data_IF_051460008501
#
_entry.id   IF_051460008501
#
_cell.length_a   1.000
_cell.length_b   1.000
_cell.length_c   1.000
_cell.angle_alpha   90.00
_cell.angle_beta   90.00
_cell.angle_gamma   90.00
#
_symmetry.space_group_name_H-M   'P 1'
#
loop_
_entity.id
_entity.type
_entity.pdbx_description
1 polymer ?
#
# COMPACT_ATOMS: atom_id res chain seq x y z
N UNK A 1 21.54 -1.63 0.87
CA UNK A 1 20.38 -2.22 1.71
C UNK A 1 19.81 -3.76 1.67
N UNK A 2 19.82 -3.78 0.49
CA UNK A 2 19.81 -5.48 0.29
C UNK A 2 20.28 -6.38 1.21
N UNK A 3 21.92 -5.82 1.20
CA UNK A 3 22.62 -6.54 1.84
C UNK A 3 22.25 -7.09 3.96
N UNK A 4 21.52 -6.09 3.99
CA UNK A 4 21.59 -5.87 5.66
C UNK A 4 20.60 -6.90 5.77
N UNK A 5 20.32 -7.30 7.04
CA UNK A 5 19.51 -7.77 7.91
C UNK A 5 18.25 -6.75 8.20
N UNK A 6 17.10 -7.29 8.56
CA UNK A 6 16.03 -6.55 8.94
C UNK A 6 16.24 -5.68 10.32
N UNK A 7 16.91 -6.39 11.55
CA UNK A 7 17.55 -5.94 12.61
C UNK A 7 18.47 -4.36 11.91
N UNK A 8 19.27 -5.08 11.71
CA UNK A 8 20.26 -3.75 10.85
C UNK A 8 19.67 -2.51 10.14
N UNK A 9 18.45 -2.87 9.44
CA UNK A 9 17.97 -1.59 8.47
C UNK A 9 16.80 -1.19 10.15
N UNK A 10 16.26 -2.03 10.68
CA UNK A 10 14.98 -1.27 11.95
C UNK A 10 16.26 -0.08 12.81
N UNK A 11 17.35 -0.74 13.17
CA UNK A 11 18.54 0.48 13.82
C UNK A 11 18.96 1.63 12.95
N UNK A 12 18.55 1.85 11.37
CA UNK A 12 19.25 3.29 10.82
C UNK A 12 17.88 4.00 10.36
N UNK A 13 16.76 3.02 10.19
CA UNK A 13 15.41 4.08 9.89
C UNK A 13 14.69 5.42 11.13
N UNK A 14 14.16 6.14 11.14
CA UNK A 14 13.34 6.46 11.79
C UNK A 14 11.36 6.61 11.38
N UNK A 15 11.15 5.65 11.64
CA UNK A 15 10.08 5.05 11.35
C UNK A 15 9.49 4.11 13.27
N UNK A 16 8.55 4.70 13.19
CA UNK A 16 7.71 4.73 14.57
C UNK A 16 6.49 3.53 14.32
N UNK A 17 6.43 2.65 13.94
CA UNK A 17 5.17 1.59 13.54
C UNK A 17 4.15 1.70 13.93
N UNK A 18 3.17 1.84 13.27
CA UNK A 18 1.52 1.58 13.89
C UNK A 18 1.35 0.20 14.35
N UNK A 19 0.68 0.49 15.48
CA UNK A 19 0.77 -1.47 15.98
C UNK A 19 -0.40 -1.82 14.73
N UNK A 20 0.06 -2.97 14.39
CA UNK A 20 -1.08 -3.94 13.58
C UNK A 20 0.20 -3.94 12.29
N UNK A 21 0.95 -3.68 11.64
CA UNK A 21 1.85 -2.91 10.58
C UNK A 21 2.89 -5.01 10.90
N UNK A 22 2.50 -5.31 10.00
CA UNK A 22 3.63 -5.94 9.38
C UNK A 22 4.89 -5.28 8.56
N UNK A 23 5.88 -5.45 10.16
CA UNK A 23 7.45 -4.48 10.54
C UNK A 23 8.51 -5.92 9.39
N UNK A 24 8.12 -6.74 9.67
CA UNK A 24 8.78 -7.59 8.86
C UNK A 24 8.95 -7.66 7.31
N UNK A 25 7.77 -7.80 6.95
CA UNK A 25 7.43 -7.47 5.38
C UNK A 25 7.97 -6.33 4.73
N UNK A 26 7.53 -4.87 6.09
CA UNK A 26 8.07 -3.53 5.36
C UNK A 26 9.40 -3.55 5.22
N UNK A 27 10.13 -3.91 5.80
CA UNK A 27 12.02 -3.96 6.26
C UNK A 27 11.75 -4.55 4.83
N UNK A 28 11.58 -5.50 4.76
CA UNK A 28 12.13 -6.31 3.65
C UNK A 28 12.05 -6.46 2.11
N UNK A 29 10.45 -5.78 2.39
CA UNK A 29 9.94 -4.78 0.63
C UNK A 29 11.05 -3.72 0.95
N UNK A 30 11.33 -2.80 1.19
CA UNK A 30 11.57 -1.42 1.39
C UNK A 30 13.48 -1.40 1.16
N UNK A 31 13.89 -2.60 1.51
CA UNK A 31 15.12 -2.98 1.19
C UNK A 31 16.10 -3.28 -0.03
N UNK A 32 14.71 -4.00 -0.53
CA UNK A 32 14.59 -4.28 -2.17
C UNK A 32 14.92 -3.40 -2.90
N UNK A 33 14.05 -2.34 -2.82
CA UNK A 33 14.29 -1.09 -3.91
C UNK A 33 14.95 0.05 -3.84
N UNK A 34 15.14 -0.56 -2.11
CA UNK A 34 16.11 1.58 -1.74
C UNK A 34 17.55 1.30 -1.62
N UNK A 35 17.75 2.47 -1.94
CA UNK A 35 19.85 2.32 -2.16
C UNK A 35 20.12 3.17 -0.94
N UNK A 36 19.14 4.61 -0.60
CA UNK A 36 19.80 5.05 0.70
C UNK A 36 18.94 5.27 1.98
N UNK A 37 19.57 5.52 2.81
CA UNK A 37 18.42 5.99 4.31
C UNK A 37 17.25 6.83 3.60
N UNK A 38 17.42 8.22 3.48
CA UNK A 38 16.36 8.93 3.17
C UNK A 38 15.22 8.23 2.29
N UNK A 39 15.52 7.94 1.82
CA UNK A 39 14.56 7.19 0.52
C UNK A 39 13.86 6.13 1.46
N UNK A 40 14.50 5.02 2.02
CA UNK A 40 13.93 4.37 2.77
C UNK A 40 12.85 4.69 3.89
N UNK A 41 13.30 5.93 4.81
CA UNK A 41 12.69 6.45 5.51
C UNK A 41 11.16 6.59 4.60
N UNK A 42 11.66 7.79 3.88
CA UNK A 42 10.16 7.98 2.86
C UNK A 42 9.63 7.08 2.67
N UNK A 43 10.13 5.71 1.98
CA UNK A 43 8.74 4.77 1.54
C UNK A 43 8.52 4.18 2.53
N UNK A 44 8.78 4.01 3.86
CA UNK A 44 7.94 3.27 4.85
C UNK A 44 7.15 4.52 5.87
N UNK A 45 7.55 5.81 5.72
CA UNK A 45 6.55 6.95 5.95
C UNK A 45 5.16 6.47 6.29
N UNK A 46 4.53 5.92 4.93
CA UNK A 46 2.72 5.13 5.87
C UNK A 46 2.93 4.24 6.50
N UNK A 47 3.75 3.84 7.09
CA UNK A 47 3.28 2.88 8.20
C UNK A 47 3.60 3.56 9.68
N UNK A 48 3.47 4.88 10.00
CA UNK A 48 3.44 5.25 11.34
C UNK A 48 2.28 5.56 11.96
N UNK A 49 1.25 4.77 11.14
CA UNK A 49 -0.07 5.72 11.61
C UNK A 49 -1.31 4.58 11.09
N UNK A 50 -2.37 4.59 11.80
CA UNK A 50 -3.72 4.38 11.23
C UNK A 50 -4.30 4.92 9.51
N UNK A 51 -4.34 5.78 9.61
CA UNK A 51 -4.68 6.83 8.43
C UNK A 51 -3.40 7.90 7.77
N UNK A 52 -3.53 7.32 6.66
CA UNK A 52 -2.48 8.77 5.78
C UNK A 52 -3.30 9.92 5.20
N UNK A 53 -2.56 10.87 5.17
CA UNK A 53 -3.26 12.03 4.77
C UNK A 53 -2.74 12.54 3.04
N UNK A 54 -3.31 12.22 1.71
CA UNK A 54 -3.46 12.58 0.98
C UNK A 54 -3.17 13.44 0.44
N UNK A 55 -1.99 14.27 0.12
CA UNK A 55 -1.62 15.31 -0.13
C UNK A 55 -2.09 16.24 -1.47
N UNK A 56 -2.28 17.15 -1.61
CA UNK A 56 -3.09 18.11 -2.45
C UNK A 56 -2.29 17.47 -3.99
N UNK A 57 -1.17 17.46 -4.09
CA UNK A 57 -0.39 17.25 -5.46
C UNK A 57 -1.15 15.95 -6.15
N UNK A 58 -1.49 14.91 -5.41
CA UNK A 58 -2.16 13.84 -5.81
C UNK A 58 -3.42 13.62 -6.06
N UNK A 59 -4.32 14.51 -5.38
CA UNK A 59 -5.78 14.91 -5.29
C UNK A 59 -5.80 14.21 -6.59
N UNK A 60 -5.40 15.40 -7.77
CA UNK A 60 -6.29 15.00 -9.16
C UNK A 60 -5.61 13.62 -10.00
N UNK A 61 -4.69 12.97 -9.45
CA UNK A 61 -4.60 11.29 -9.69
C UNK A 61 -5.78 10.49 -9.05
N UNK A 62 -6.79 10.96 -8.82
CA UNK A 62 -8.03 10.53 -7.62
C UNK A 62 -9.03 10.73 -8.31
N UNK A 63 -8.93 11.92 -9.31
CA UNK A 63 -10.23 12.94 -9.77
C UNK A 63 -10.77 11.91 -11.13
N UNK A 64 -10.15 10.98 -11.78
CA UNK A 64 -11.24 10.22 -12.96
C UNK A 64 -12.02 9.90 -12.33
N UNK A 65 -13.39 9.56 -13.68
CA UNK A 65 -14.45 9.04 -13.06
C UNK A 65 -14.34 7.92 -13.06
N UNK A 66 -15.22 7.05 -12.57
CA UNK A 66 -15.00 5.59 -12.11
C UNK A 66 -13.85 5.53 -11.07
N UNK A 67 -13.45 6.22 -10.31
CA UNK A 67 -12.12 5.75 -9.60
C UNK A 67 -12.55 4.95 -7.93
N UNK A 68 -13.37 5.85 -7.96
CA UNK A 68 -13.99 5.96 -6.38
C UNK A 68 -14.93 4.22 -6.52
N UNK A 69 -15.18 4.13 -7.31
CA UNK A 69 -16.60 2.81 -7.85
C UNK A 69 -15.38 1.91 -7.70
N UNK A 70 -14.29 1.88 -8.81
CA UNK A 70 -13.04 0.81 -8.69
C UNK A 70 -12.24 0.53 -7.59
N UNK A 71 -12.21 1.47 -6.91
CA UNK A 71 -11.64 1.31 -5.74
C UNK A 71 -12.45 0.29 -4.40
N UNK A 72 -13.70 0.88 -4.43
CA UNK A 72 -14.51 0.48 -3.28
C UNK A 72 -14.95 -0.91 -4.13
N UNK A 73 -15.06 -1.21 -5.17
CA UNK A 73 -15.63 -2.83 -5.63
C UNK A 73 -13.77 -3.71 -5.69
N UNK A 74 -13.21 -2.99 -5.70
CA UNK A 74 -11.68 -4.25 -5.55
C UNK A 74 -11.52 -4.01 -3.55
N UNK A 75 -11.86 -3.34 -2.80
CA UNK A 75 -12.21 -3.49 -1.42
C UNK A 75 -13.41 -4.47 -0.93
N UNK A 76 -13.72 -4.48 -1.63
CA UNK A 76 -15.09 -5.46 -1.72
C UNK A 76 -14.09 -6.97 -2.02
N UNK A 77 -13.88 -7.22 -3.14
CA UNK A 77 -12.63 -8.14 -3.65
C UNK A 77 -12.01 -8.67 -2.50
N UNK A 78 -11.21 -7.92 -2.57
CA UNK A 78 -10.05 -7.67 -1.17
C UNK A 78 -10.21 -8.85 0.49
N UNK A 79 -11.60 -8.53 0.78
CA UNK A 79 -12.23 -8.38 1.77
C UNK A 79 -12.58 -9.89 2.04
N UNK A 80 -13.01 -10.08 1.14
CA UNK A 80 -13.26 -11.40 0.99
C UNK A 80 -12.64 -12.71 1.18
N UNK A 81 -10.90 -12.23 0.78
CA UNK A 81 -10.38 -13.15 0.88
C UNK A 81 -9.66 -14.04 2.26
N UNK A 82 -9.36 -15.16 2.90
CA UNK A 82 -9.07 -15.73 4.02
C UNK A 82 -8.07 -14.50 4.24
N UNK A 83 -6.83 -14.39 4.19
CA UNK A 83 -5.60 -14.02 4.66
C UNK A 83 -5.36 -12.48 3.14
N UNK A 84 -4.19 -11.98 4.01
CA UNK A 84 -3.63 -11.01 3.06
C UNK A 84 -1.74 -11.23 2.80
N UNK A 85 -1.97 -12.57 2.46
CA UNK A 85 -0.55 -12.78 1.81
C UNK A 85 -0.33 -12.55 0.18
N UNK A 86 0.84 -11.97 0.06
CA UNK A 86 1.11 -11.54 -1.23
C UNK A 86 0.49 -12.43 -2.92
N UNK A 87 0.75 -13.80 -2.78
CA UNK A 87 0.05 -14.63 -3.74
C UNK A 87 -1.24 -14.13 -4.24
N UNK A 88 -2.15 -14.29 -2.73
CA UNK A 88 -3.33 -14.01 -2.56
C UNK A 88 -4.06 -13.30 -3.10
N UNK A 89 -3.36 -11.87 -2.86
CA UNK A 89 -3.77 -10.34 -2.96
C UNK A 89 -3.45 -10.34 -4.80
N UNK A 90 -2.49 -11.15 -5.02
CA UNK A 90 -1.86 -10.90 -6.50
C UNK A 90 -2.81 -11.57 -7.52
N UNK A 91 -3.46 -13.34 -7.22
CA UNK A 91 -4.70 -13.50 -7.62
C UNK A 91 -6.07 -12.42 -7.45
N UNK A 92 -5.99 -11.90 -6.54
CA UNK A 92 -7.04 -10.99 -6.25
C UNK A 92 -7.11 -9.88 -7.22
N UNK A 93 -6.43 -8.96 -7.29
CA UNK A 93 -6.16 -8.22 -8.50
C UNK A 93 -5.94 -8.56 -9.96
N UNK A 94 -5.32 -10.01 -10.24
CA UNK A 94 -5.46 -10.28 -11.72
C UNK A 94 -7.09 -10.84 -11.94
N UNK A 95 -7.43 -11.78 -11.26
CA UNK A 95 -9.05 -11.46 -11.25
C UNK A 95 -9.88 -10.31 -11.52
N UNK A 96 -10.04 -9.11 -10.80
CA UNK A 96 -10.59 -8.04 -10.50
C UNK A 96 -10.10 -7.29 -11.94
N UNK A 97 -9.11 -7.46 -12.39
CA UNK A 97 -8.51 -6.39 -13.73
C UNK A 97 -9.43 -7.43 -15.18
N UNK A 98 -8.82 -8.65 -15.40
CA UNK A 98 -9.92 -9.74 -15.88
C UNK A 98 -11.58 -9.24 -16.76
N UNK A 99 -11.85 -9.28 -15.29
CA UNK A 99 -13.59 -9.18 -15.37
C UNK A 99 -13.96 -8.37 -15.76
N UNK A 100 -13.33 -6.45 -15.45
CA UNK A 100 -13.43 -5.73 -15.97
C UNK A 100 -12.80 -4.95 -16.87
N UNK A 101 -11.77 -6.21 -17.78
CA UNK A 101 -10.68 -5.13 -19.06
C UNK A 101 -10.27 -4.07 -18.61
N UNK A 102 -9.39 -4.37 -17.18
CA UNK A 102 -8.45 -2.99 -16.74
C UNK A 102 -6.86 -3.33 -16.73
N UNK A 103 -6.79 -2.17 -17.39
CA UNK A 103 -5.14 -2.17 -17.10
C UNK A 103 -4.20 -2.80 -15.42
N UNK A 104 -3.52 -2.98 -15.07
CA UNK A 104 -3.17 -2.94 -13.40
C UNK A 104 -2.84 -1.43 -13.66
N UNK A 105 -2.07 -0.78 -14.07
CA UNK A 105 -1.61 1.14 -13.75
C UNK A 105 -2.85 1.41 -13.02
N UNK A 106 -4.33 1.45 -13.91
CA UNK A 106 -5.58 1.75 -13.98
C UNK A 106 -6.14 2.13 -12.10
N UNK A 107 -5.58 0.51 -11.55
CA UNK A 107 -6.28 0.45 -10.20
C UNK A 107 -4.86 0.64 -9.18
N UNK A 108 -3.70 0.30 -9.49
CA UNK A 108 -2.02 0.45 -8.84
C UNK A 108 -2.32 1.68 -8.58
N UNK A 109 -2.40 2.50 -9.42
CA UNK A 109 -1.81 3.87 -9.02
C UNK A 109 -2.63 4.68 -8.10
N UNK A 110 -3.96 4.47 -8.42
CA UNK A 110 -4.55 5.40 -7.23
C UNK A 110 -4.60 4.55 -6.17
N UNK A 111 -4.80 3.27 -6.07
CA UNK A 111 -4.63 2.67 -4.89
C UNK A 111 -3.35 2.82 -4.01
N UNK A 112 -2.32 3.14 -4.36
CA UNK A 112 -0.95 3.04 -3.53
C UNK A 112 -1.06 4.85 -3.14
N UNK A 113 -1.89 5.40 -3.77
CA UNK A 113 -2.23 6.85 -3.08
C UNK A 113 -2.82 6.39 -2.14
N UNK A 114 -3.82 5.98 -1.92
CA UNK A 114 -5.18 6.10 -1.40
C UNK A 114 -4.15 5.68 -0.43
N UNK A 115 -3.58 4.02 -0.68
CA UNK A 115 -2.83 3.76 0.82
C UNK A 115 -1.82 4.06 1.50
N UNK A 116 -0.96 4.81 0.82
CA UNK A 116 0.26 4.91 1.39
C UNK A 116 0.29 6.72 1.43
N UNK A 117 -0.43 7.57 0.65
CA UNK A 117 -0.54 9.34 0.65
C UNK A 117 0.52 9.59 -0.27
N UNK A 118 1.19 9.01 -1.17
CA UNK A 118 2.62 8.78 -1.69
C UNK A 118 2.96 8.14 -2.99
N UNK A 119 3.33 8.44 -3.47
CA UNK A 119 3.94 7.59 -5.01
C UNK A 119 4.92 6.82 -4.53
N UNK A 120 5.82 7.04 -3.41
CA UNK A 120 7.42 6.23 -2.83
C UNK A 120 6.87 5.64 -2.06
N UNK A 121 6.60 4.08 -2.09
CA UNK A 121 6.63 2.95 -1.46
C UNK A 121 6.76 1.79 -1.83
N UNK A 122 6.84 1.15 -1.07
CA UNK A 122 7.28 -0.36 -1.49
C UNK A 122 6.03 -0.96 -3.09
N UNK A 123 5.94 -2.35 -3.32
CA UNK A 123 5.14 -3.03 -4.50
C UNK A 123 3.98 -2.15 -3.55
N UNK A 124 2.70 -2.66 -4.80
CA UNK A 124 1.30 -2.67 -4.22
C UNK A 124 0.92 -3.80 -3.70
N UNK A 125 1.54 -4.77 -3.94
CA UNK A 125 1.19 -6.11 -3.33
C UNK A 125 1.75 -5.98 -1.74
N UNK A 126 3.35 -6.01 -1.85
CA UNK A 126 3.77 -5.87 -0.68
C UNK A 126 3.55 -4.67 0.35
N UNK A 127 2.49 -3.28 -0.43
CA UNK A 127 2.10 -2.14 0.56
C UNK A 127 0.63 -3.04 1.46
N UNK A 128 0.01 -3.49 0.66
CA UNK A 128 -1.48 -4.22 1.32
C UNK A 128 -1.57 -4.99 2.05
N UNK A 129 -0.31 -5.95 2.08
CA UNK A 129 0.28 -7.38 2.92
C UNK A 129 0.70 -6.29 4.35
N UNK A 130 1.21 -5.62 4.01
CA UNK A 130 2.46 -4.94 5.11
C UNK A 130 0.93 -4.45 6.18
N UNK A 131 -0.01 -3.82 5.31
CA UNK A 131 -1.20 -2.94 5.88
C UNK A 131 -1.98 -3.97 6.96
N UNK A 132 -2.05 -5.01 6.08
CA UNK A 132 -3.31 -6.08 6.63
C UNK A 132 -4.59 -5.68 6.33
N UNK A 133 -5.34 -6.50 6.51
CA UNK A 133 -6.87 -6.41 5.86
C UNK A 133 -7.55 -5.12 6.87
N UNK A 134 -7.67 -5.31 8.10
CA UNK A 134 -8.42 -4.23 9.07
C UNK A 134 -7.85 -2.55 8.29
N UNK A 135 -6.36 -2.31 8.86
CA UNK A 135 -6.08 -1.39 7.92
C UNK A 135 -6.28 -0.65 6.63
N UNK A 136 -6.20 -1.62 5.67
CA UNK A 136 -6.05 -1.59 4.38
C UNK A 136 -7.54 -1.09 4.14
N UNK A 137 -8.79 -1.43 5.00
CA UNK A 137 -10.12 -1.34 4.98
C UNK A 137 -10.64 0.22 5.36
N UNK A 138 -9.70 0.64 6.62
CA UNK A 138 -9.96 1.96 7.17
C UNK A 138 -9.32 2.77 6.10
N UNK A 139 -8.03 2.52 5.90
CA UNK A 139 -7.30 3.40 4.57
C UNK A 139 -8.39 3.67 3.48
N UNK A 140 -9.04 2.68 3.16
CA UNK A 140 -10.33 2.95 1.86
C UNK A 140 -10.82 3.65 2.07
N UNK A 141 -11.73 3.33 3.39
CA UNK A 141 -13.19 3.94 3.83
C UNK A 141 -12.93 5.70 3.89
N UNK A 142 -11.33 5.50 4.57
CA UNK A 142 -11.33 7.39 4.75
C UNK A 142 -11.42 8.22 3.91
N UNK A 143 -10.60 7.44 2.64
CA UNK A 143 -10.96 8.13 1.00
C UNK A 143 -12.54 8.35 0.87
N UNK A 144 -13.26 6.91 0.56
CA UNK A 144 -14.65 6.83 0.11
C UNK A 144 -15.11 8.23 1.05
N UNK A 145 -15.09 8.21 1.86
CA UNK A 145 -16.02 9.27 2.82
C UNK A 145 -15.38 10.64 3.06
N UNK A 146 -14.55 10.46 2.04
CA UNK A 146 -14.03 12.18 2.04
C UNK A 146 -14.55 13.02 0.88
#
# INVERSE_FOLDING_TARGET
>A
LKRLSNDDVLKIIEIDFYKGINVELALSAAKEKVKDTITLNQSLKFCESELVNIGDEYKEDLKAEGTRELIEAFNTDALNLNSFEINEIRKCMDNFLEKRNLKMKQVALPLRIILTGSKVSPGIFEVICILGKEIFSKRIKHYLES
#
